data_IF_565246134287
#
_entry.id   IF_565246134287
#
_cell.length_a   1.000
_cell.length_b   1.000
_cell.length_c   1.000
_cell.angle_alpha   90.00
_cell.angle_beta   90.00
_cell.angle_gamma   90.00
#
_symmetry.space_group_name_H-M   'P 1'
#
loop_
_entity.id
_entity.type
_entity.pdbx_description
1 polymer ?
#
# COMPACT_ATOMS: atom_id res chain seq x y z
N UNK A 1 9.52 16.48 18.57
CA UNK A 1 8.41 16.01 17.82
C UNK A 1 7.12 14.66 18.35
N UNK A 2 5.97 14.89 18.65
CA UNK A 2 4.90 14.06 18.58
C UNK A 2 4.40 13.40 17.56
N UNK A 3 3.92 12.26 17.96
CA UNK A 3 3.41 11.19 16.61
C UNK A 3 2.92 12.33 15.92
N UNK A 4 1.49 13.30 16.19
CA UNK A 4 0.42 13.66 15.87
C UNK A 4 1.20 15.32 14.95
N UNK A 5 1.99 16.04 15.56
CA UNK A 5 3.09 16.73 15.00
C UNK A 5 3.81 16.18 13.16
N UNK A 6 4.43 14.76 13.64
CA UNK A 6 4.95 14.21 12.60
C UNK A 6 3.98 13.97 11.13
N UNK A 7 2.68 13.29 11.95
CA UNK A 7 2.10 12.62 10.75
C UNK A 7 1.08 14.12 9.84
N UNK A 8 0.73 15.37 11.03
CA UNK A 8 0.48 16.53 10.28
C UNK A 8 1.33 17.53 9.35
N UNK A 9 2.99 17.41 9.83
CA UNK A 9 4.08 17.84 8.76
C UNK A 9 4.09 17.03 7.32
N UNK A 10 3.87 15.53 7.79
CA UNK A 10 3.97 14.81 6.48
C UNK A 10 2.85 14.71 5.64
N UNK A 11 2.03 15.17 6.63
CA UNK A 11 0.49 15.24 5.26
C UNK A 11 0.40 16.22 4.46
N UNK A 12 0.99 17.59 5.14
CA UNK A 12 1.27 18.75 4.68
C UNK A 12 2.24 18.78 3.62
N UNK A 13 3.54 18.39 3.23
CA UNK A 13 4.13 18.11 2.23
C UNK A 13 3.98 16.94 1.41
N UNK A 14 2.95 16.22 1.51
CA UNK A 14 2.83 15.55 1.01
C UNK A 14 1.51 16.04 -0.49
N UNK A 15 0.51 16.73 0.45
CA UNK A 15 -0.57 17.41 -0.44
C UNK A 15 0.57 18.61 -0.72
N UNK A 16 1.68 18.91 -0.89
CA UNK A 16 1.80 19.84 -1.39
C UNK A 16 2.35 19.46 -2.92
N UNK A 17 2.67 18.11 -2.87
CA UNK A 17 3.26 17.02 -3.69
C UNK A 17 4.86 16.93 -3.37
N UNK A 18 5.23 17.01 -2.04
CA UNK A 18 6.66 16.53 -2.29
C UNK A 18 7.20 15.09 -1.91
N UNK A 19 6.60 14.56 -3.35
CA UNK A 19 7.26 13.08 -3.20
C UNK A 19 8.20 13.04 -4.47
N UNK A 20 8.92 11.91 -4.48
CA UNK A 20 9.81 11.58 -5.58
C UNK A 20 9.23 11.11 -7.03
N UNK A 21 10.12 12.32 -8.27
CA UNK A 21 9.50 12.09 -9.12
C UNK A 21 9.22 10.75 -9.85
N UNK A 22 10.18 9.69 -9.68
CA UNK A 22 10.09 8.27 -9.75
C UNK A 22 8.49 7.26 -9.58
N UNK A 23 8.26 8.09 -8.46
CA UNK A 23 6.46 7.53 -7.75
C UNK A 23 5.58 7.99 -8.34
N UNK A 24 5.87 9.06 -9.40
CA UNK A 24 4.45 9.60 -10.53
C UNK A 24 4.30 8.91 -11.92
N UNK A 25 4.96 7.79 -11.60
CA UNK A 25 5.28 6.97 -12.84
C UNK A 25 4.27 5.35 -12.69
N UNK A 26 3.25 5.38 -12.69
CA UNK A 26 2.39 4.24 -11.87
C UNK A 26 2.63 3.18 -12.88
N UNK A 27 2.80 1.66 -12.31
CA UNK A 27 2.81 0.37 -12.93
C UNK A 27 1.91 -0.32 -12.77
N UNK A 28 1.42 -1.15 -13.96
CA UNK A 28 0.00 -1.71 -14.07
C UNK A 28 1.15 -3.13 -13.63
N UNK A 29 -0.75 -3.56 -12.89
CA UNK A 29 -0.35 -4.93 -12.52
C UNK A 29 -1.90 -5.54 -12.92
N UNK A 30 -1.71 -6.76 -13.55
CA UNK A 30 -2.51 -7.59 -14.00
C UNK A 30 -3.32 -8.46 -13.27
N UNK A 31 -4.66 -8.69 -13.55
CA UNK A 31 -4.82 -9.90 -12.95
C UNK A 31 -5.84 -10.75 -13.81
N UNK A 32 -6.50 -11.96 -13.39
CA UNK A 32 -7.07 -12.87 -14.30
C UNK A 32 -7.94 -13.65 -13.15
N UNK A 33 -9.72 -13.59 -13.45
CA UNK A 33 -10.28 -13.99 -12.54
C UNK A 33 -10.93 -15.03 -12.90
N UNK A 34 -11.39 -16.54 -13.05
CA UNK A 34 -12.39 -17.40 -13.58
C UNK A 34 -13.56 -17.52 -12.81
N UNK A 35 -14.71 -16.85 -13.23
CA UNK A 35 -15.97 -17.32 -12.36
C UNK A 35 -16.11 -18.65 -12.01
N UNK A 36 -16.82 -19.22 -10.92
CA UNK A 36 -17.11 -20.62 -10.75
C UNK A 36 -17.86 -21.25 -12.32
N UNK A 37 -18.30 -20.81 -12.98
CA UNK A 37 -19.13 -20.87 -14.26
C UNK A 37 -19.80 -20.03 -15.24
N UNK A 38 -18.41 -19.25 -15.52
CA UNK A 38 -18.61 -17.89 -15.93
C UNK A 38 -17.42 -17.62 -17.35
N UNK A 39 -17.35 -16.28 -17.55
CA UNK A 39 -16.58 -15.67 -18.59
C UNK A 39 -14.90 -15.52 -17.50
N UNK A 40 -13.88 -15.32 -17.96
CA UNK A 40 -13.11 -14.53 -17.74
C UNK A 40 -12.50 -13.49 -17.34
N UNK A 41 -12.58 -12.56 -16.19
CA UNK A 41 -12.70 -11.27 -15.89
C UNK A 41 -11.07 -11.06 -15.99
N UNK A 42 -10.36 -10.02 -16.59
CA UNK A 42 -8.87 -9.33 -16.70
C UNK A 42 -9.22 -8.30 -15.94
N UNK A 43 -8.37 -8.02 -14.94
CA UNK A 43 -8.34 -6.78 -14.45
C UNK A 43 -7.04 -6.05 -14.90
N UNK A 44 -6.98 -4.84 -14.91
CA UNK A 44 -5.18 -3.76 -14.77
C UNK A 44 -5.57 -2.95 -14.05
N UNK A 45 -4.87 -2.89 -12.37
CA UNK A 45 -4.50 -1.62 -11.29
C UNK A 45 -3.16 -0.84 -11.95
N UNK A 46 -3.85 -0.12 -11.34
CA UNK A 46 -2.09 0.87 -11.51
C UNK A 46 -1.28 1.59 -9.83
N UNK A 47 -0.48 0.95 -10.01
CA UNK A 47 -0.08 1.08 -8.47
C UNK A 47 1.22 1.76 -8.48
N UNK A 48 1.67 2.46 -7.60
CA UNK A 48 2.88 3.26 -7.46
C UNK A 48 4.07 2.07 -7.09
N UNK A 49 5.39 2.75 -7.86
CA UNK A 49 6.20 1.49 -7.81
C UNK A 49 7.10 1.01 -6.77
N UNK A 50 6.97 2.39 -6.00
CA UNK A 50 7.17 2.14 -4.37
C UNK A 50 6.15 2.78 -3.45
N UNK A 51 6.86 2.54 -1.99
CA UNK A 51 6.02 3.25 -1.11
C UNK A 51 5.79 4.90 -0.99
N UNK A 52 4.80 5.39 -0.87
CA UNK A 52 4.61 6.68 -0.66
C UNK A 52 5.85 7.45 0.59
N UNK A 53 6.61 8.24 -0.52
CA UNK A 53 7.93 8.94 0.46
C UNK A 53 7.87 10.51 0.71
N UNK A 54 8.71 11.37 0.74
CA UNK A 54 9.01 12.75 0.87
C UNK A 54 10.05 13.13 0.23
N UNK A 55 10.57 13.97 -0.41
CA UNK A 55 11.58 14.37 -0.41
C UNK A 55 12.20 14.37 -2.40
N UNK A 56 13.03 14.05 -3.03
CA UNK A 56 13.77 14.24 -3.97
C UNK A 56 14.10 12.03 -4.65
N UNK A 57 14.34 11.97 -5.71
CA UNK A 57 14.64 11.05 -6.31
C UNK A 57 16.04 10.66 -5.69
N UNK A 58 16.83 11.54 -5.59
CA UNK A 58 18.63 10.85 -4.84
C UNK A 58 17.96 11.31 -3.17
N UNK A 59 17.00 12.06 -2.55
CA UNK A 59 17.09 11.78 -1.29
C UNK A 59 15.78 11.51 -0.70
N UNK A 60 14.72 10.79 -0.25
CA UNK A 60 13.80 10.22 0.60
C UNK A 60 13.57 9.42 1.29
N UNK A 61 11.77 9.94 2.14
CA UNK A 61 12.05 8.91 3.07
C UNK A 61 10.86 8.35 3.05
N UNK A 62 10.60 6.96 2.72
CA UNK A 62 9.40 6.38 2.95
C UNK A 62 8.45 6.64 4.64
N UNK A 63 7.01 7.39 4.18
CA UNK A 63 6.97 7.79 5.61
C UNK A 63 5.27 6.75 5.81
N UNK A 64 5.83 6.12 7.01
CA UNK A 64 4.65 5.15 8.00
C UNK A 64 3.59 6.27 8.21
N UNK A 65 2.57 6.30 7.57
CA UNK A 65 1.54 6.89 7.54
C UNK A 65 0.27 6.11 9.45
N UNK A 66 -0.58 7.25 9.82
CA UNK A 66 -1.48 6.51 10.59
C UNK A 66 -3.09 6.33 9.18
N UNK A 67 -3.49 5.41 9.84
CA UNK A 67 -5.14 4.78 9.00
C UNK A 67 -5.59 6.46 8.53
N UNK A 68 -5.59 6.93 9.37
CA UNK A 68 -6.61 8.73 8.66
C UNK A 68 -5.78 9.57 7.83
N UNK A 69 -4.46 9.45 7.91
CA UNK A 69 -3.67 10.14 7.29
C UNK A 69 -3.05 9.32 6.01
N UNK A 70 -3.19 8.00 5.80
CA UNK A 70 -2.86 7.34 4.50
C UNK A 70 -4.33 7.26 3.98
N UNK A 71 -5.97 7.71 4.58
CA UNK A 71 -7.13 7.18 3.47
C UNK A 71 -7.05 9.12 2.93
N UNK A 72 -6.36 10.17 3.71
CA UNK A 72 -6.43 11.39 3.43
C UNK A 72 -5.47 11.50 2.19
N UNK A 73 -4.01 10.92 2.37
CA UNK A 73 -3.15 10.82 0.99
C UNK A 73 -4.12 10.30 0.10
N UNK A 74 -4.42 9.15 0.03
CA UNK A 74 -4.98 8.62 -0.95
C UNK A 74 -6.17 8.80 -1.36
N UNK A 75 -6.57 9.60 -1.12
CA UNK A 75 -7.79 10.65 -1.22
C UNK A 75 -7.22 11.69 -2.61
N UNK A 76 -6.31 12.81 -2.10
CA UNK A 76 -5.50 13.84 -2.48
C UNK A 76 -4.46 12.94 -3.41
N UNK A 77 -4.23 11.84 -3.97
CA UNK A 77 -3.71 11.60 -5.10
C UNK A 77 -4.31 11.06 -5.98
N UNK A 78 -5.79 10.73 -5.47
CA UNK A 78 -6.86 10.15 -6.71
C UNK A 78 -6.59 8.85 -6.45
N UNK A 79 -6.34 8.06 -5.34
CA UNK A 79 -5.71 6.67 -5.18
C UNK A 79 -6.98 6.08 -3.81
N UNK A 80 -6.86 4.80 -3.79
CA UNK A 80 -7.10 4.02 -3.41
C UNK A 80 -6.01 2.95 -2.15
N UNK A 81 -6.20 2.70 -0.79
CA UNK A 81 -5.65 2.02 -0.36
C UNK A 81 -5.26 0.02 -1.19
N UNK A 82 -4.56 -0.52 -1.20
CA UNK A 82 -4.78 -1.58 -1.58
C UNK A 82 -5.46 -2.93 -1.04
N UNK A 83 -6.37 -4.08 -1.26
CA UNK A 83 -6.28 -4.89 -1.02
C UNK A 83 -5.05 -5.65 -0.98
N UNK A 84 -5.45 -6.94 0.15
CA UNK A 84 -4.24 -8.02 0.12
C UNK A 84 -4.07 -8.71 -0.66
N UNK A 85 -4.87 -9.32 -1.88
CA UNK A 85 -4.87 -9.77 -3.09
C UNK A 85 -4.03 -9.08 -4.16
N UNK A 86 -4.54 -7.20 -4.02
CA UNK A 86 -3.75 -6.36 -4.74
C UNK A 86 -1.95 -6.67 -4.01
N UNK A 87 -1.93 -6.10 -2.78
CA UNK A 87 -0.03 -6.67 -2.39
C UNK A 87 0.61 -7.52 -3.11
N UNK A 88 -0.15 -9.36 -3.09
CA UNK A 88 0.33 -10.33 -3.61
C UNK A 88 0.48 -10.24 -4.83
N UNK A 89 -0.36 -9.87 -5.81
CA UNK A 89 -0.07 -9.62 -6.99
C UNK A 89 0.85 -8.45 -7.67
N UNK A 90 1.12 -7.26 -6.59
CA UNK A 90 2.02 -6.70 -6.36
C UNK A 90 3.18 -7.33 -6.51
N UNK A 91 3.25 -8.35 -5.34
CA UNK A 91 4.53 -8.50 -5.28
C UNK A 91 5.23 -9.71 -6.52
N UNK A 92 4.31 -10.94 -6.63
CA UNK A 92 4.46 -11.45 -7.98
C UNK A 92 4.90 -10.74 -9.27
N UNK A 93 4.57 -9.87 -9.39
CA UNK A 93 4.63 -9.01 -10.86
C UNK A 93 6.00 -8.02 -10.42
N UNK A 94 6.61 -7.87 -9.50
CA UNK A 94 7.54 -6.74 -9.27
C UNK A 94 8.51 -7.25 -9.88
N UNK A 95 9.54 -6.19 -10.19
CA UNK A 95 10.73 -6.52 -10.71
C UNK A 95 11.68 -6.73 -9.78
N UNK A 96 11.54 -6.49 -8.70
CA UNK A 96 12.72 -6.67 -7.30
C UNK A 96 12.02 -6.97 -6.17
N UNK A 97 12.40 -7.62 -5.73
CA UNK A 97 11.87 -8.29 -4.26
C UNK A 97 12.71 -7.78 -3.23
N UNK A 98 12.62 -7.17 -2.21
CA UNK A 98 13.79 -6.60 -1.44
C UNK A 98 12.82 -7.46 -0.27
N UNK A 99 14.00 -8.20 0.41
CA UNK A 99 13.46 -8.99 2.08
C UNK A 99 12.83 -8.20 3.13
N UNK A 100 12.44 -8.78 4.18
CA UNK A 100 12.09 -8.24 5.21
C UNK A 100 13.32 -8.22 5.74
N UNK A 101 13.53 -7.03 6.65
CA UNK A 101 14.68 -6.70 7.68
C UNK A 101 14.16 -5.89 8.49
N UNK A 102 13.56 -6.80 10.00
CA UNK A 102 13.34 -6.20 10.87
C UNK A 102 14.05 -5.75 11.97
N UNK A 103 13.81 -4.57 12.35
CA UNK A 103 14.35 -3.98 13.24
C UNK A 103 14.03 -4.49 14.62
N UNK A 104 14.99 -4.35 15.64
CA UNK A 104 14.09 -4.93 17.02
C UNK A 104 13.39 -3.96 17.63
N UNK A 105 12.32 -4.63 17.88
CA UNK A 105 11.16 -4.23 18.67
C UNK A 105 11.25 -3.48 19.72
N UNK A 106 10.32 -2.19 20.03
CA UNK A 106 10.90 -0.94 21.03
C UNK A 106 9.78 -0.11 20.91
N UNK A 107 10.60 1.05 21.97
CA UNK A 107 9.47 2.45 22.08
C UNK A 107 9.93 3.26 20.96
N UNK A 108 11.30 2.55 20.41
CA UNK A 108 12.32 3.76 19.05
C UNK A 108 11.00 3.21 17.65
N UNK A 109 10.62 2.16 17.41
CA UNK A 109 9.75 2.17 16.32
C UNK A 109 9.18 3.21 15.38
N UNK A 110 8.59 3.61 16.27
CA UNK A 110 7.75 5.50 16.00
C UNK A 110 8.52 6.25 15.59
N UNK A 111 9.82 6.23 15.62
CA UNK A 111 10.52 7.49 15.64
C UNK A 111 11.59 7.66 14.12
N UNK A 112 11.97 8.73 14.07
CA UNK A 112 12.03 9.74 12.37
C UNK A 112 14.01 8.57 12.59
N UNK A 113 14.52 8.27 14.10
CA UNK A 113 15.85 7.39 13.54
C UNK A 113 15.67 5.81 12.94
N UNK A 114 14.47 5.30 13.57
CA UNK A 114 13.88 3.72 13.22
C UNK A 114 13.94 4.26 11.75
N UNK A 115 12.71 5.38 11.44
CA UNK A 115 12.72 5.45 9.72
C UNK A 115 13.75 5.85 8.97
N UNK A 116 14.77 6.76 9.48
CA UNK A 116 16.06 6.41 8.76
C UNK A 116 16.99 5.35 8.43
N UNK A 117 17.20 4.51 9.48
CA UNK A 117 17.77 3.50 9.90
C UNK A 117 17.21 2.60 9.04
N UNK A 118 15.72 2.01 9.21
CA UNK A 118 15.09 1.21 7.79
C UNK A 118 15.74 1.88 6.35
N UNK A 119 15.19 3.06 6.76
CA UNK A 119 15.72 3.47 4.81
C UNK A 119 17.09 3.02 4.48
N UNK A 120 18.18 3.54 4.93
CA UNK A 120 19.31 2.97 4.51
C UNK A 120 19.58 1.49 4.10
N UNK A 121 18.85 0.62 5.47
CA UNK A 121 18.99 -1.13 4.52
C UNK A 121 18.01 -1.09 3.58
N UNK A 122 16.93 -0.59 3.35
CA UNK A 122 16.50 -0.70 2.21
C UNK A 122 17.16 -0.45 1.36
N UNK A 123 17.49 0.89 1.36
CA UNK A 123 18.52 1.61 0.12
C UNK A 123 19.54 0.36 -0.62
N UNK A 124 20.40 -0.02 0.98
CA UNK A 124 21.32 -0.97 0.66
C UNK A 124 21.23 -2.27 0.01
N UNK A 125 19.95 -3.00 0.46
CA UNK A 125 19.12 -4.17 -0.40
C UNK A 125 18.92 -3.50 -1.82
N UNK A 126 18.42 -2.32 -2.29
CA UNK A 126 17.89 -1.83 -3.18
C UNK A 126 19.20 -2.51 -3.88
N UNK A 127 20.46 -1.50 -3.97
CA UNK A 127 21.49 -1.23 -4.46
C UNK A 127 22.54 -2.74 -5.14
N UNK A 128 22.41 -3.58 -4.01
CA UNK A 128 23.25 -4.99 -3.84
C UNK A 128 22.27 -5.84 -5.04
N UNK A 129 20.37 -6.09 -5.01
CA UNK A 129 19.78 -6.19 -6.06
C UNK A 129 20.04 -5.66 -7.32
N UNK A 130 20.43 -4.46 -7.44
CA UNK A 130 20.93 -3.45 -8.95
C UNK A 130 19.11 -2.82 -9.22
N UNK A 131 18.45 -2.70 -8.26
CA UNK A 131 16.99 -2.19 -8.94
C UNK A 131 16.92 -1.41 -8.95
N UNK A 132 16.39 -0.85 -10.32
CA UNK A 132 16.26 1.08 -10.50
C UNK A 132 15.13 1.59 -9.91
N UNK A 133 15.56 2.81 -9.37
CA UNK A 133 14.77 4.23 -9.03
C UNK A 133 13.39 3.27 -10.48
N UNK A 134 12.21 3.81 -9.54
CA UNK A 134 10.74 3.40 -10.71
C UNK A 134 10.51 2.30 -11.31
N UNK A 135 11.06 0.96 -10.70
CA UNK A 135 10.97 -0.56 -11.37
C UNK A 135 9.69 -0.84 -10.44
N UNK A 136 8.63 -1.30 -10.26
CA UNK A 136 7.98 -1.86 -9.08
C UNK A 136 8.69 -3.14 -8.40
N UNK A 137 8.79 -2.62 -6.95
CA UNK A 137 9.33 -3.17 -6.12
C UNK A 137 8.45 -3.28 -4.57
N UNK A 138 8.58 -4.54 -4.36
CA UNK A 138 7.61 -5.11 -3.18
C UNK A 138 8.88 -5.52 -2.10
N UNK A 139 8.01 -5.99 -1.49
CA UNK A 139 8.81 -7.54 0.07
C UNK A 139 9.62 -6.31 1.07
N UNK A 140 10.10 -5.23 1.07
CA UNK A 140 10.36 -4.43 1.92
C UNK A 140 9.25 -3.38 3.71
N UNK A 141 8.12 -3.49 3.25
CA UNK A 141 7.20 -3.10 3.84
C UNK A 141 5.80 -3.99 4.21
N UNK A 142 5.29 -3.42 5.19
CA UNK A 142 3.86 -3.80 5.57
C UNK A 142 2.87 -2.80 4.56
N UNK A 143 2.15 -3.14 3.74
CA UNK A 143 1.08 -2.82 3.31
C UNK A 143 0.43 -2.33 4.33
N UNK A 144 -0.52 -0.39 3.92
CA UNK A 144 -1.54 -0.59 4.57
C UNK A 144 -2.81 -0.93 3.94
N UNK A 145 -4.03 -1.79 4.17
CA UNK A 145 -4.67 -2.45 3.44
C UNK A 145 -6.65 -2.20 3.66
N UNK A 146 -7.08 -2.18 3.04
CA UNK A 146 -8.33 -2.04 2.73
C UNK A 146 -9.10 -3.58 2.99
N UNK A 147 -10.24 -3.92 4.40
CA UNK A 147 -10.57 -4.79 4.54
C UNK A 147 -11.98 -4.72 5.40
N UNK A 148 -12.70 -6.09 4.71
CA UNK A 148 -14.12 -6.04 5.27
C UNK A 148 -13.86 -5.98 7.10
N UNK A 149 -12.89 -6.78 7.83
CA UNK A 149 -12.50 -7.03 8.82
C UNK A 149 -12.52 -5.72 9.66
N UNK A 150 -12.43 -4.21 8.69
CA UNK A 150 -12.75 -2.76 9.61
C UNK A 150 -14.02 -2.54 10.27
N UNK A 151 -14.79 -2.60 9.22
CA UNK A 151 -16.19 -3.25 9.29
C UNK A 151 -16.40 -3.36 10.93
N UNK A 152 -16.10 -4.41 11.50
CA UNK A 152 -16.44 -5.50 12.44
C UNK A 152 -15.66 -4.51 13.79
N UNK A 153 -14.82 -4.08 13.55
CA UNK A 153 -13.72 -3.12 14.38
C UNK A 153 -13.33 -2.12 14.15
N UNK A 154 -14.29 -0.72 13.99
CA UNK A 154 -13.87 0.55 13.67
C UNK A 154 -12.31 0.73 14.56
N UNK A 155 -11.82 2.28 14.38
CA UNK A 155 -10.51 2.68 14.81
C UNK A 155 -9.63 1.97 14.67
N UNK A 156 -9.63 0.96 13.84
CA UNK A 156 -8.18 0.25 13.48
C UNK A 156 -7.96 0.43 12.14
N UNK A 157 -6.23 -0.07 12.03
CA UNK A 157 -5.55 -0.23 11.09
C UNK A 157 -5.25 -1.50 10.34
N UNK A 158 -5.42 -1.58 9.19
CA UNK A 158 -5.17 -2.93 8.77
C UNK A 158 -3.86 -3.31 7.81
N UNK A 159 -3.10 -4.22 8.52
CA UNK A 159 -1.74 -4.12 7.74
C UNK A 159 -1.44 -5.45 7.43
N UNK A 160 -0.76 -5.86 5.88
CA UNK A 160 -0.31 -7.34 5.84
C UNK A 160 0.74 -7.27 4.41
N UNK A 161 1.44 -8.14 4.39
CA UNK A 161 2.40 -8.59 3.68
C UNK A 161 4.07 -8.38 4.57
N UNK A 162 4.84 -7.77 3.60
CA UNK A 162 6.19 -8.24 4.56
C UNK A 162 6.91 -9.34 3.83
N UNK A 163 6.94 -9.37 2.37
CA UNK A 163 6.49 -10.71 1.58
C UNK A 163 8.20 -11.39 2.00
N UNK A 164 8.45 -12.15 2.27
CA UNK A 164 9.79 -12.67 2.03
C UNK A 164 10.09 -13.14 0.52
N UNK A 165 11.06 -13.58 0.09
CA UNK A 165 11.70 -13.86 -1.41
C UNK A 165 10.96 -15.23 -2.03
N UNK A 166 9.99 -16.18 -1.14
CA UNK A 166 9.27 -16.97 -2.02
C UNK A 166 7.71 -16.02 -1.82
N UNK A 167 7.64 -15.23 -1.58
CA UNK A 167 6.41 -14.59 -1.76
C UNK A 167 4.99 -15.03 -0.63
N UNK A 168 5.76 -15.25 0.32
CA UNK A 168 5.31 -15.55 1.61
C UNK A 168 5.35 -14.71 2.32
N UNK A 169 3.79 -13.55 2.97
CA UNK A 169 3.59 -12.85 3.79
C UNK A 169 4.29 -13.04 5.07
N UNK A 170 4.93 -12.55 6.18
CA UNK A 170 5.45 -12.71 7.27
C UNK A 170 4.26 -11.70 8.02
N UNK A 171 3.92 -11.14 7.18
CA UNK A 171 2.44 -10.22 8.47
C UNK A 171 1.32 -10.63 7.61
N UNK A 172 0.95 -11.53 8.04
CA UNK A 172 -1.10 -12.03 7.76
C UNK A 172 -1.34 -11.05 8.45
N UNK A 173 -2.89 -10.98 7.31
CA UNK A 173 -3.74 -9.98 7.28
C UNK A 173 -4.44 -9.14 9.19
N UNK A 174 -3.66 -8.68 9.25
CA UNK A 174 -4.12 -7.66 11.07
C UNK A 174 -4.77 -6.47 11.41
N UNK A 175 -5.73 -6.11 12.42
CA UNK A 175 -6.26 -5.21 12.62
C UNK A 175 -5.99 -5.29 14.48
N UNK A 176 -4.73 -5.68 14.84
CA UNK A 176 -4.28 -5.68 16.40
C UNK A 176 -4.27 -3.93 16.80
N UNK A 177 -3.41 -3.07 15.78
CA UNK A 177 -3.31 -1.56 16.10
C UNK A 177 -4.45 -0.89 16.03
N UNK A 178 -4.20 -0.03 17.22
CA UNK A 178 -5.72 1.15 16.58
C UNK A 178 -5.00 2.15 15.18
N UNK A 179 -6.19 2.66 14.89
CA UNK A 179 -6.11 4.06 13.33
C UNK A 179 -4.71 4.55 13.89
N UNK A 180 -4.30 5.14 14.79
CA UNK A 180 -3.22 6.58 14.93
C UNK A 180 -2.04 5.35 15.23
N UNK A 181 -1.63 3.78 14.91
CA UNK A 181 -0.26 3.57 14.81
C UNK A 181 0.24 3.29 13.84
N UNK A 182 1.50 3.80 13.48
CA UNK A 182 2.43 3.92 12.45
C UNK A 182 3.41 4.03 12.60
N UNK A 183 4.63 2.63 12.11
CA UNK A 183 5.78 2.95 12.58
C UNK A 183 6.72 2.37 11.43
N UNK A 184 8.09 2.00 11.75
CA UNK A 184 8.90 2.06 10.44
C UNK A 184 8.78 0.91 9.73
N UNK A 185 7.80 -0.52 10.16
CA UNK A 185 7.51 -1.26 9.28
C UNK A 185 6.63 -0.95 7.99
N UNK A 186 5.54 0.18 8.25
CA UNK A 186 4.80 0.60 7.69
C UNK A 186 4.58 0.96 5.74
N UNK A 187 4.18 0.53 4.97
CA UNK A 187 4.20 1.02 3.67
C UNK A 187 2.65 1.42 2.97
N UNK A 188 2.68 2.79 2.78
CA UNK A 188 1.60 3.00 2.02
C UNK A 188 1.97 2.95 0.56
N UNK A 189 1.01 1.85 0.01
CA UNK A 189 1.37 1.75 -1.47
C UNK A 189 -0.20 2.35 -1.80
N UNK A 190 0.21 2.99 -3.16
CA UNK A 190 -1.39 3.83 -3.54
C UNK A 190 -1.37 3.02 -4.59
N UNK A 191 -2.79 2.83 -4.70
CA UNK A 191 -3.88 2.46 -6.25
C UNK A 191 -4.50 3.41 -7.08
N UNK A 192 -4.14 3.53 -8.62
CA UNK A 192 -5.03 4.94 -8.98
C UNK A 192 -6.52 4.25 -8.51
N UNK A 193 -7.50 5.51 -8.85
CA UNK A 193 -8.76 5.08 -8.55
C UNK A 193 -9.11 4.73 -9.65
N UNK A 194 -8.88 4.32 -11.20
CA UNK A 194 -9.38 4.33 -12.37
C UNK A 194 -8.44 2.82 -12.46
N UNK A 195 -9.66 1.20 -12.85
CA UNK A 195 -9.19 0.13 -13.06
C UNK A 195 -9.81 -0.07 -14.19
N UNK A 196 -8.77 -0.76 -15.10
CA UNK A 196 -9.75 -1.46 -16.15
C UNK A 196 -10.03 -2.45 -15.95
N UNK A 197 -11.39 -3.41 -16.25
CA UNK A 197 -12.18 -4.38 -16.17
C UNK A 197 -12.28 -4.66 -17.62
N UNK A 198 -11.78 -6.01 -18.23
CA UNK A 198 -11.78 -6.31 -19.39
C UNK A 198 -11.83 -5.21 -21.00
N UNK A 199 -10.61 -4.56 -20.66
CA UNK A 199 -10.79 -3.49 -21.33
C UNK A 199 -10.95 -2.02 -21.09
N UNK A 200 -11.66 -2.40 -20.30
CA UNK A 200 -12.71 -0.48 -20.20
C UNK A 200 -12.45 -0.09 -18.77
N UNK A 201 -12.07 1.51 -19.00
CA UNK A 201 -11.99 1.94 -17.54
C UNK A 201 -13.07 1.83 -16.97
N UNK A 202 -12.85 1.69 -14.75
CA UNK A 202 -14.54 1.71 -14.51
C UNK A 202 -13.73 2.32 -12.89
N UNK A 203 -14.50 2.59 -12.25
CA UNK A 203 -14.02 3.00 -11.20
C UNK A 203 -13.44 1.76 -9.88
N UNK A 204 -12.79 2.08 -9.31
CA UNK A 204 -12.14 0.96 -8.84
C UNK A 204 -12.48 0.90 -6.97
N UNK A 205 -13.65 2.00 -6.85
CA UNK A 205 -14.17 2.16 -5.23
C UNK A 205 -15.36 1.04 -5.87
N UNK A 206 -16.48 1.40 -7.23
CA UNK A 206 -17.15 0.79 -7.61
C UNK A 206 -16.81 -0.53 -7.79
N UNK A 207 -15.62 -1.29 -8.13
CA UNK A 207 -15.57 -2.34 -9.06
C UNK A 207 -14.80 -3.67 -7.47
N UNK A 208 -14.79 -2.98 -6.21
CA UNK A 208 -14.56 -3.61 -5.15
C UNK A 208 -15.97 -3.46 -4.54
N UNK A 209 -17.05 -2.89 -4.65
CA UNK A 209 -18.19 -2.71 -4.00
C UNK A 209 -19.22 -3.79 -4.93
N UNK A 210 -18.44 -3.90 -6.14
CA UNK A 210 -19.54 -4.83 -7.05
C UNK A 210 -19.33 -6.78 -6.62
N UNK A 211 -20.20 -7.49 -6.18
CA UNK A 211 -20.06 -8.71 -6.19
C UNK A 211 -19.80 -9.65 -6.96
N UNK A 212 -20.49 -9.48 -8.09
CA UNK A 212 -19.96 -9.95 -9.50
C UNK A 212 -18.18 -9.86 -10.28
N UNK A 213 -17.62 -8.67 -10.08
CA UNK A 213 -16.14 -8.32 -10.38
C UNK A 213 -15.40 -8.16 -9.32
N UNK A 214 -15.78 -7.49 -7.93
CA UNK A 214 -14.63 -7.51 -6.84
C UNK A 214 -13.88 -8.81 -6.76
N UNK A 215 -14.19 -10.65 -6.70
CA UNK A 215 -13.45 -11.25 -6.66
C UNK A 215 -12.08 -11.37 -7.29
N UNK A 216 -11.88 -10.75 -8.69
CA UNK A 216 -10.65 -10.17 -9.15
C UNK A 216 -10.34 -9.29 -8.61
N UNK A 217 -10.10 -8.38 -7.45
CA UNK A 217 -9.17 -7.55 -6.52
C UNK A 217 -9.72 -8.17 -5.14
N UNK A 218 -10.16 -8.46 -4.94
CA UNK A 218 -9.99 -9.15 -3.15
C UNK A 218 -10.87 -10.34 -3.21
N UNK A 219 -9.94 -11.11 -2.48
CA UNK A 219 -10.94 -12.75 -2.05
C UNK A 219 -12.16 -12.47 -0.61
N UNK A 220 -12.01 -11.90 -0.27
CA UNK A 220 -13.36 -11.19 0.62
C UNK A 220 -14.48 -11.34 0.20
N UNK A 221 -14.79 -11.39 -1.13
CA UNK A 221 -16.09 -11.55 -2.17
C UNK A 221 -15.87 -10.63 -2.36
N UNK A 222 -16.51 -8.96 -1.78
CA UNK A 222 -16.21 -7.35 -2.17
C UNK A 222 -16.19 -6.89 -0.85
N UNK A 223 -15.66 -5.26 -1.07
CA UNK A 223 -15.84 -4.49 0.23
C UNK A 223 -17.09 -4.00 0.84
N UNK A 224 -17.63 -4.47 1.41
CA UNK A 224 -18.86 -3.31 2.03
C UNK A 224 -18.43 -2.31 2.69
N UNK A 225 -19.28 -1.15 2.54
CA UNK A 225 -18.96 0.25 3.63
C UNK A 225 -17.89 0.83 3.26
N UNK A 226 -17.23 0.69 2.01
CA UNK A 226 -15.79 1.22 1.70
C UNK A 226 -15.99 2.42 1.79
N UNK A 227 -16.18 3.19 1.16
CA UNK A 227 -16.70 4.63 1.44
C UNK A 227 -16.33 5.28 2.49
N UNK A 228 -17.52 4.76 3.23
CA UNK A 228 -17.37 4.62 4.83
C UNK A 228 -15.89 4.58 5.28
N UNK A 229 -15.22 3.53 5.16
CA UNK A 229 -13.76 3.25 5.46
C UNK A 229 -12.97 3.95 5.08
N UNK A 230 -13.10 5.22 3.88
CA UNK A 230 -12.06 5.99 3.14
C UNK A 230 -12.47 7.14 3.39
N UNK A 231 -13.71 7.22 4.77
CA UNK A 231 -14.09 8.45 5.16
C UNK A 231 -14.36 9.79 4.29
N UNK A 232 -14.72 9.03 2.56
CA UNK A 232 -15.72 9.68 1.60
C UNK A 232 -17.12 9.21 1.81
N UNK A 233 -17.69 11.00 1.62
CA UNK A 233 -19.08 11.00 1.21
C UNK A 233 -19.74 10.07 0.68
#
# INVERSE_FOLDING_TARGET
MTGEEQQSKALGELRRGNIPDFLRKLKPVHFNYRKPRGEMITAIIWATPDYVAIGSDEDFLRIPLTYPSAVAVAEAFECVLPTPKMVDAIYEQSTCHLEPDPLPPGPMMRSSEYFLKHREMIRNQRQQAGCALGELVSGHKKDVVITNRLNRKPGRIAIYGWHTKNGEPIQPLSIFHGKNYADYSHGLRLIYKTVWINGKPRSLLEVLQDPRVAPVLTDEGFINKLLKMLHLR
#
